data_IF_802915292910
#
_entry.id   IF_802915292910
#
_cell.length_a   1.000
_cell.length_b   1.000
_cell.length_c   1.000
_cell.angle_alpha   90.00
_cell.angle_beta   90.00
_cell.angle_gamma   90.00
#
_symmetry.space_group_name_H-M   'P 1'
#
loop_
_entity.id
_entity.type
_entity.pdbx_description
1 polymer ?
#
# COMPACT_ATOMS: atom_id res chain seq x y z
N UNK A 1 -10.49 7.02 14.64
CA UNK A 1 -11.44 5.96 13.51
C UNK A 1 -10.76 6.03 11.89
N UNK A 2 -10.49 4.61 11.39
CA UNK A 2 -9.93 4.76 10.24
C UNK A 2 -11.27 5.22 9.40
N UNK A 3 -10.12 6.36 8.11
CA UNK A 3 -10.96 7.04 7.07
C UNK A 3 -12.18 6.01 6.65
N UNK A 4 -12.81 6.07 6.22
CA UNK A 4 -14.36 5.39 5.38
C UNK A 4 -14.54 3.76 6.44
N UNK A 5 -14.60 4.03 7.98
CA UNK A 5 -15.20 3.29 8.16
C UNK A 5 -16.00 3.96 9.19
N UNK A 6 -17.25 3.38 9.80
CA UNK A 6 -17.96 3.91 10.68
C UNK A 6 -17.55 3.50 12.08
N UNK A 7 -17.56 4.33 13.10
CA UNK A 7 -17.33 3.41 14.54
C UNK A 7 -18.16 2.22 15.06
N UNK A 8 -19.38 2.35 14.72
CA UNK A 8 -19.73 0.77 14.67
C UNK A 8 -18.92 -0.47 14.03
N UNK A 9 -18.71 -0.17 12.61
CA UNK A 9 -17.82 -1.04 12.55
C UNK A 9 -16.26 -1.39 12.82
N UNK A 10 -15.81 -0.42 12.88
CA UNK A 10 -14.62 -0.32 13.62
C UNK A 10 -14.57 -1.12 14.91
N UNK A 11 -15.94 -0.60 15.91
CA UNK A 11 -15.67 -1.73 17.51
C UNK A 11 -16.11 -3.05 16.99
N UNK A 12 -16.53 -3.60 15.88
CA UNK A 12 -17.07 -5.11 15.28
C UNK A 12 -15.75 -5.39 15.06
N UNK A 13 -14.61 -4.75 14.25
CA UNK A 13 -13.42 -5.39 13.94
C UNK A 13 -12.41 -5.66 15.14
N UNK A 14 -12.43 -4.44 15.98
CA UNK A 14 -11.51 -4.90 17.45
C UNK A 14 -12.36 -6.05 18.57
N UNK A 15 -13.87 -5.75 18.69
CA UNK A 15 -13.51 -7.39 19.13
C UNK A 15 -13.71 -8.81 18.49
N UNK A 16 -13.59 -8.62 17.16
CA UNK A 16 -13.53 -10.13 16.81
C UNK A 16 -12.19 -10.52 16.28
N UNK A 17 -10.93 -9.24 16.84
CA UNK A 17 -9.95 -9.36 16.87
C UNK A 17 -8.77 -8.72 17.74
N UNK A 18 -9.09 -9.34 19.06
CA UNK A 18 -8.72 -8.71 20.34
C UNK A 18 -7.12 -8.66 20.47
N UNK A 19 -6.63 -9.38 19.85
CA UNK A 19 -5.10 -9.42 19.77
C UNK A 19 -4.37 -9.19 19.08
N UNK A 20 -5.09 -8.60 17.70
CA UNK A 20 -4.00 -8.24 17.11
C UNK A 20 -4.21 -6.60 17.30
N UNK A 21 -2.43 -6.22 16.83
CA UNK A 21 -2.24 -4.87 16.81
C UNK A 21 -1.63 -4.38 15.44
N UNK A 22 -1.79 -4.86 14.04
CA UNK A 22 -1.95 -4.28 13.57
C UNK A 22 -3.28 -5.01 12.26
N UNK A 23 -3.78 -4.00 12.36
CA UNK A 23 -5.11 -3.95 11.45
C UNK A 23 -4.99 -3.37 10.05
N UNK A 24 -5.26 -4.50 8.81
CA UNK A 24 -5.04 -4.42 7.74
C UNK A 24 -6.43 -3.75 6.79
N UNK A 25 -6.25 -2.59 6.40
CA UNK A 25 -7.35 -1.83 5.94
C UNK A 25 -6.96 -1.94 4.33
N UNK A 26 -7.57 -2.44 3.50
CA UNK A 26 -7.59 -2.23 1.29
C UNK A 26 -8.42 -1.41 1.08
N UNK A 27 -8.58 0.11 0.67
CA UNK A 27 -9.19 0.83 -0.48
C UNK A 27 -9.21 0.04 -1.80
N UNK A 28 -9.96 -0.13 -2.30
CA UNK A 28 -9.97 -0.95 -3.73
C UNK A 28 -10.08 0.07 -4.43
N UNK A 29 -9.86 -0.18 -5.78
CA UNK A 29 -10.18 0.60 -6.73
C UNK A 29 -11.36 1.05 -7.14
N UNK A 30 -12.19 2.38 -7.52
CA UNK A 30 -13.39 2.18 -8.56
C UNK A 30 -13.04 2.03 -9.84
N UNK A 31 -11.38 2.24 -10.62
CA UNK A 31 -11.43 2.05 -11.95
C UNK A 31 -10.12 1.25 -12.49
N UNK A 32 -9.76 0.52 -13.25
CA UNK A 32 -9.03 -0.45 -13.44
C UNK A 32 -7.34 0.29 -13.52
N UNK A 33 -7.15 1.29 -12.97
CA UNK A 33 -5.79 2.80 -13.14
C UNK A 33 -6.11 3.31 -11.94
N UNK A 34 -6.94 3.69 -11.01
CA UNK A 34 -7.27 4.72 -9.89
C UNK A 34 -6.05 3.93 -8.99
N UNK A 35 -5.76 4.99 -7.74
CA UNK A 35 -5.04 4.29 -6.55
C UNK A 35 -5.95 3.41 -5.82
N UNK A 36 -4.62 2.48 -5.48
CA UNK A 36 -5.17 1.59 -4.26
C UNK A 36 -4.48 2.45 -3.16
N UNK A 37 -4.94 1.94 -2.41
CA UNK A 37 -4.04 2.14 -0.56
C UNK A 37 -4.54 0.87 0.21
N UNK A 38 -3.56 0.81 0.79
CA UNK A 38 -3.11 -0.50 1.95
C UNK A 38 -2.99 0.39 3.27
N UNK A 39 -3.69 0.92 4.07
CA UNK A 39 -3.79 1.07 5.37
C UNK A 39 -3.24 0.04 6.69
N UNK A 40 -2.28 0.16 7.20
CA UNK A 40 -1.99 -0.62 8.49
C UNK A 40 -2.69 0.33 10.00
N UNK A 41 -3.48 0.02 10.53
CA UNK A 41 -3.93 0.73 11.56
C UNK A 41 -3.81 0.26 12.81
N UNK A 42 -2.95 0.83 13.83
CA UNK A 42 -3.32 0.08 15.29
C UNK A 42 -4.60 0.51 15.97
N UNK A 43 -4.75 -0.09 17.33
CA UNK A 43 -5.88 -0.62 17.96
C UNK A 43 -6.77 0.69 18.31
N UNK A 44 -5.88 1.74 18.08
CA UNK A 44 -6.61 3.34 18.58
C UNK A 44 -6.82 3.67 16.90
N UNK A 45 -6.95 3.00 16.49
CA UNK A 45 -7.09 3.34 14.70
C UNK A 45 -6.00 4.70 14.30
N UNK A 46 -5.31 4.82 14.55
CA UNK A 46 -4.25 5.79 13.92
C UNK A 46 -3.67 4.82 12.89
N UNK A 47 -3.02 5.96 12.03
CA UNK A 47 -2.18 4.97 10.52
C UNK A 47 -0.54 4.43 11.36
N UNK A 48 -0.42 3.23 11.61
CA UNK A 48 0.85 2.87 11.93
C UNK A 48 1.55 2.89 10.33
N UNK A 49 0.97 2.69 9.51
CA UNK A 49 1.56 2.54 8.12
C UNK A 49 0.66 2.60 7.29
N UNK A 50 0.85 3.44 6.18
CA UNK A 50 0.27 3.90 4.84
C UNK A 50 1.24 3.51 3.30
N UNK A 51 0.51 2.94 2.30
CA UNK A 51 0.89 2.15 0.86
C UNK A 51 0.05 2.63 0.44
N UNK A 52 0.34 3.75 -0.80
CA UNK A 52 -0.75 3.97 -2.14
C UNK A 52 0.47 3.92 -3.01
N UNK A 53 -0.12 3.11 -4.37
CA UNK A 53 -0.02 2.03 -5.33
C UNK A 53 -1.32 2.13 -6.37
N UNK A 54 -0.57 2.42 -7.71
CA UNK A 54 -1.47 2.18 -9.08
C UNK A 54 -1.05 0.95 -9.89
N UNK A 55 -1.92 0.30 -10.60
CA UNK A 55 -1.43 -0.71 -11.70
C UNK A 55 -1.99 -0.45 -13.04
N UNK A 56 -1.43 -0.42 -14.06
CA UNK A 56 -2.18 -0.69 -15.37
C UNK A 56 -1.65 -2.03 -16.31
N UNK A 57 -2.85 -2.81 -16.31
CA UNK A 57 -2.86 -3.59 -16.54
C UNK A 57 -2.56 -4.00 -18.13
N UNK A 58 -2.97 -2.91 -19.10
CA UNK A 58 -2.44 -2.98 -20.18
C UNK A 58 -1.28 -2.62 -20.21
N UNK A 59 -0.45 -2.19 -19.79
CA UNK A 59 0.97 -1.52 -19.83
C UNK A 59 1.76 -2.52 -19.21
N UNK A 60 1.29 -3.12 -18.36
CA UNK A 60 2.21 -3.97 -17.27
C UNK A 60 3.13 -3.41 -16.23
N UNK A 61 2.28 -2.18 -15.87
CA UNK A 61 3.61 -1.71 -15.03
C UNK A 61 2.21 -1.10 -13.76
N UNK A 62 3.54 -1.21 -12.95
CA UNK A 62 2.83 -0.39 -11.31
C UNK A 62 3.48 0.43 -11.09
N UNK A 63 2.86 1.56 -10.10
CA UNK A 63 3.32 2.75 -9.60
C UNK A 63 3.42 2.74 -7.87
N UNK A 64 4.40 2.89 -7.46
CA UNK A 64 4.36 2.95 -6.22
C UNK A 64 4.36 4.92 -5.68
N UNK A 65 3.04 4.92 -5.60
CA UNK A 65 2.92 6.58 -5.17
C UNK A 65 3.33 7.19 -3.33
N UNK A 66 3.19 6.64 -2.80
CA UNK A 66 3.33 6.83 -1.47
C UNK A 66 4.23 5.73 -0.29
N UNK A 67 4.87 5.23 0.20
CA UNK A 67 4.98 4.49 1.43
C UNK A 67 5.29 5.12 2.59
N UNK A 68 4.81 5.17 3.83
CA UNK A 68 5.18 5.63 5.49
C UNK A 68 4.70 4.52 6.69
N UNK A 69 5.80 4.90 7.52
CA UNK A 69 5.64 3.84 8.24
C UNK A 69 6.21 5.15 9.62
N UNK A 70 5.10 4.90 10.40
CA UNK A 70 5.55 5.87 12.14
C UNK A 70 6.51 5.13 12.68
N UNK A 71 7.28 5.98 13.49
CA UNK A 71 8.68 5.51 13.44
C UNK A 71 8.42 4.24 14.72
N UNK A 72 7.96 4.02 15.65
CA UNK A 72 7.92 2.45 16.26
C UNK A 72 7.17 1.75 15.56
N UNK A 73 7.01 1.85 14.71
CA UNK A 73 7.14 0.72 13.94
C UNK A 73 7.63 0.25 12.70
N UNK A 74 8.31 1.11 12.36
CA UNK A 74 9.48 0.58 11.62
C UNK A 74 10.34 -0.77 12.22
N UNK A 75 11.31 -1.06 10.75
CA UNK A 75 12.00 -2.05 11.16
C UNK A 75 11.48 -4.07 11.49
N UNK A 76 10.23 -3.82 11.65
CA UNK A 76 9.40 -5.09 11.96
C UNK A 76 8.78 -5.91 10.76
N UNK A 77 9.60 -4.92 9.15
CA UNK A 77 9.03 -5.38 8.29
C UNK A 77 7.83 -5.20 7.60
N UNK A 78 7.30 -4.35 8.24
CA UNK A 78 6.00 -3.71 7.37
C UNK A 78 5.97 -3.11 5.93
N UNK A 79 6.39 -2.67 5.84
CA UNK A 79 6.88 -1.78 4.80
C UNK A 79 6.89 -3.10 3.66
N UNK A 80 7.84 -3.89 3.56
CA UNK A 80 7.75 -5.73 2.93
C UNK A 80 6.56 -6.03 2.84
N UNK A 81 6.03 -6.43 4.30
CA UNK A 81 4.83 -6.87 3.75
C UNK A 81 3.52 -5.95 3.35
N UNK A 82 3.76 -4.95 2.97
CA UNK A 82 3.15 -3.87 2.39
C UNK A 82 3.20 -4.07 0.65
N UNK A 83 4.29 -3.76 0.24
CA UNK A 83 4.61 -4.20 -0.49
C UNK A 83 4.38 -4.99 -1.89
N UNK A 84 4.75 -6.27 -0.81
CA UNK A 84 4.45 -7.72 -1.23
C UNK A 84 3.11 -7.75 -1.49
N UNK A 85 1.98 -7.25 -1.22
CA UNK A 85 0.45 -7.82 -1.01
C UNK A 85 0.23 -6.21 -1.87
N UNK A 86 0.62 -5.38 -2.76
CA UNK A 86 0.43 -4.60 -3.41
C UNK A 86 0.69 -5.10 -5.06
N UNK A 87 2.12 -5.90 -4.92
CA UNK A 87 2.64 -6.82 -6.07
C UNK A 87 2.03 -7.98 -6.53
N UNK A 88 0.94 -8.44 -5.31
CA UNK A 88 0.56 -10.00 -5.99
C UNK A 88 0.13 -10.59 -6.72
N UNK A 89 -0.93 -9.56 -7.55
CA UNK A 89 -1.48 -9.84 -8.71
C UNK A 89 -0.21 -9.22 -9.77
N UNK A 90 0.43 -8.66 -9.78
CA UNK A 90 1.54 -7.89 -10.96
C UNK A 90 2.92 -8.43 -10.14
N UNK A 91 3.57 -9.39 -10.41
CA UNK A 91 4.57 -9.37 -9.47
C UNK A 91 5.94 -9.41 -10.18
N UNK A 92 5.29 -9.49 -12.04
CA UNK A 92 6.20 -9.55 -13.22
C UNK A 92 5.91 -8.10 -14.01
N UNK A 93 5.35 -6.81 -13.43
CA UNK A 93 5.00 -6.06 -13.94
C UNK A 93 6.23 -5.21 -13.70
N UNK A 94 6.56 -4.26 -14.72
CA UNK A 94 7.64 -3.07 -14.60
C UNK A 94 7.59 -1.94 -13.34
N UNK A 95 7.79 -1.98 -12.24
CA UNK A 95 7.56 -1.42 -11.34
C UNK A 95 8.25 0.13 -11.02
N UNK A 96 8.04 1.36 -10.88
CA UNK A 96 8.33 2.66 -10.48
C UNK A 96 8.10 3.36 -9.01
N UNK A 97 9.15 3.81 -8.74
CA UNK A 97 8.12 4.87 -7.26
C UNK A 97 8.36 5.83 -7.84
N UNK A 98 7.52 6.78 -6.60
CA UNK A 98 7.93 8.52 -6.63
C UNK A 98 9.96 8.28 -5.91
N UNK A 99 10.23 9.66 -6.15
CA UNK A 99 11.66 10.09 -5.46
C UNK A 99 11.64 9.98 -3.62
N UNK A 100 12.42 9.16 -3.76
CA UNK A 100 12.78 8.41 -2.42
C UNK A 100 13.20 9.17 -1.29
N UNK A 101 13.02 8.83 0.04
CA UNK A 101 13.64 9.44 1.27
C UNK A 101 15.29 8.43 1.50
N UNK A 102 15.74 9.00 2.19
CA UNK A 102 16.82 8.02 2.48
C UNK A 102 16.92 6.97 2.52
N UNK A 103 15.72 6.68 3.56
CA UNK A 103 15.15 5.03 4.41
C UNK A 103 15.13 4.88 2.77
N UNK A 104 14.44 4.90 2.01
CA UNK A 104 14.00 4.41 0.74
C UNK A 104 14.71 3.85 0.17
N UNK A 105 15.61 4.81 -0.24
CA UNK A 105 17.13 3.86 -1.11
C UNK A 105 17.56 3.14 -0.43
N UNK A 106 17.70 2.94 0.43
CA UNK A 106 17.97 1.36 1.21
C UNK A 106 17.06 0.09 0.79
N UNK A 107 15.31 0.37 1.04
CA UNK A 107 14.46 -0.52 1.40
C UNK A 107 14.34 -0.93 -0.17
N UNK A 108 14.18 0.07 -1.00
CA UNK A 108 13.68 -0.78 -2.68
C UNK A 108 14.85 -1.67 -3.20
N UNK A 109 16.11 -1.04 -2.89
CA UNK A 109 16.96 -1.93 -3.62
C UNK A 109 16.99 -3.59 -3.17
N UNK A 110 16.97 -2.97 -1.43
CA UNK A 110 16.82 -4.60 -1.01
C UNK A 110 15.23 -5.75 -1.06
N UNK A 111 14.36 -5.02 -1.33
CA UNK A 111 13.23 -5.65 -2.15
C UNK A 111 13.49 -6.14 -3.27
N UNK A 112 14.37 -4.81 -4.08
CA UNK A 112 14.53 -5.98 -5.47
C UNK A 112 14.65 -7.17 -5.78
N UNK A 113 16.23 -7.00 -5.03
CA UNK A 113 16.99 -8.51 -4.71
C UNK A 113 16.16 -9.98 -4.40
N UNK A 114 15.23 -9.37 -3.26
CA UNK A 114 13.90 -10.49 -2.86
C UNK A 114 13.30 -10.94 -3.79
N UNK A 115 12.25 -9.69 -4.63
CA UNK A 115 11.36 -10.00 -5.44
C UNK A 115 11.48 -10.21 -6.79
N UNK A 116 12.77 -9.69 -6.95
CA UNK A 116 12.75 -9.81 -8.60
C UNK A 116 12.71 -8.74 -9.18
N UNK A 117 11.80 -7.73 -8.57
CA UNK A 117 10.93 -6.57 -9.25
C UNK A 117 12.23 -5.34 -9.39
N UNK A 118 11.99 -5.10 -10.90
CA UNK A 118 13.30 -3.38 -10.89
C UNK A 118 11.87 -2.41 -10.07
N UNK A 119 12.57 -1.66 -9.24
CA UNK A 119 11.67 -0.20 -8.69
C UNK A 119 12.74 0.83 -9.23
N UNK A 120 12.53 1.28 -10.02
CA UNK A 120 13.08 2.04 -11.01
C UNK A 120 12.45 3.91 -10.32
N UNK A 121 13.09 4.74 -10.05
CA UNK A 121 12.40 6.18 -9.75
C UNK A 121 12.93 7.22 -10.97
N UNK A 122 13.40 6.91 -11.84
CA UNK A 122 13.75 8.09 -12.81
C UNK A 122 12.52 7.50 -14.41
N UNK A 123 11.95 6.66 -13.94
CA UNK A 123 11.44 6.30 -15.01
C UNK A 123 9.92 7.15 -15.46
N UNK A 124 9.27 7.45 -16.16
CA UNK A 124 7.82 8.17 -16.68
C UNK A 124 7.09 7.13 -15.75
N UNK A 125 6.15 7.98 -15.00
CA UNK A 125 4.46 6.78 -14.80
C UNK A 125 3.76 6.90 -16.23
N UNK A 126 3.39 5.67 -16.40
CA UNK A 126 2.43 5.69 -17.65
C UNK A 126 1.32 6.88 -17.50
N UNK A 127 0.85 7.07 -18.80
CA UNK A 127 0.38 8.25 -18.63
C UNK A 127 -1.46 8.13 -18.43
N UNK A 128 -1.64 6.27 -18.55
CA UNK A 128 -2.95 5.65 -18.03
C UNK A 128 -3.02 5.65 -16.64
N UNK A 129 -1.77 6.17 -15.63
CA UNK A 129 -2.12 6.26 -13.99
C UNK A 129 -1.67 7.41 -13.56
N UNK A 130 -0.61 8.02 -14.88
CA UNK A 130 -1.65 9.84 -14.54
C UNK A 130 -2.72 10.51 -14.96
N UNK A 131 -3.36 9.60 -15.59
CA UNK A 131 -4.87 10.31 -15.55
C UNK A 131 -5.31 9.65 -14.81
N UNK A 132 -5.31 8.60 -13.94
CA UNK A 132 -6.06 8.46 -12.84
C UNK A 132 -6.41 9.37 -11.83
N UNK A 133 -7.99 8.70 -11.57
CA UNK A 133 -8.25 9.91 -10.58
C UNK A 133 -7.78 9.39 -9.20
N UNK A 134 -8.80 10.25 -8.01
CA UNK A 134 -8.34 9.87 -6.62
C UNK A 134 -9.63 9.71 -6.07
N UNK A 135 -9.66 8.60 -5.57
CA UNK A 135 -11.16 8.20 -4.85
C UNK A 135 -10.58 7.36 -3.60
N UNK A 136 -11.78 7.47 -3.02
CA UNK A 136 -10.99 6.52 -1.07
C UNK A 136 -12.52 5.81 -1.53
N UNK A 137 -12.93 4.36 -2.17
CA UNK A 137 -13.77 3.94 -1.73
C UNK A 137 -14.03 3.03 -0.57
N UNK A 138 -14.78 2.68 0.10
CA UNK A 138 -15.27 2.21 0.72
C UNK A 138 -14.09 0.85 1.38
N UNK A 139 -13.31 0.89 2.61
CA UNK A 139 -12.26 0.06 2.74
C UNK A 139 -12.83 -1.54 2.87
N UNK A 140 -12.09 -2.70 2.86
CA UNK A 140 -12.35 -3.65 2.91
C UNK A 140 -11.17 -4.04 4.09
N UNK A 141 -11.75 -4.87 5.33
CA UNK A 141 -10.93 -5.41 6.45
C UNK A 141 -10.13 -6.65 5.56
N UNK A 142 -8.35 -6.53 6.03
CA UNK A 142 -8.25 -8.25 5.49
C UNK A 142 -7.73 -8.75 6.96
N UNK A 143 -8.47 -9.96 6.54
CA UNK A 143 -8.56 -10.84 8.08
C UNK A 143 -7.73 -11.86 8.01
N UNK A 144 -5.98 -11.55 6.67
CA UNK A 144 -5.24 -12.50 6.67
C UNK A 144 -3.55 -11.83 6.84
#
# INVERSE_FOLDING_TARGET
>A
MPEGLTDREWKRILRQHPFREQLWLHYPVTSAVDLQILRVCDRTGWDAALLSWNICVPCRRGHIAKISIADHWQRQGLGRRMVRRAMHSAEDYHWTTTSQSPQAQHFFPALARETGAAFTTRDPVCEHIHAAGYSLPKPRFERR
#
